data_IF_631302913592
#
_entry.id   IF_631302913592
#
_cell.length_a   1.000
_cell.length_b   1.000
_cell.length_c   1.000
_cell.angle_alpha   90.00
_cell.angle_beta   90.00
_cell.angle_gamma   90.00
#
_symmetry.space_group_name_H-M   'P 1'
#
loop_
_entity.id
_entity.type
_entity.pdbx_description
1 polymer ?
#
# COMPACT_ATOMS: atom_id res chain seq x y z
N UNK A 1 32.93 44.65 -23.57
CA UNK A 1 32.34 43.93 -23.16
C UNK A 1 30.82 42.50 -23.44
N UNK A 2 31.35 41.42 -23.48
CA UNK A 2 31.17 40.31 -24.39
C UNK A 2 29.67 40.01 -24.38
N UNK A 3 29.50 40.41 -25.92
CA UNK A 3 27.15 39.84 -26.15
C UNK A 3 27.53 38.65 -25.70
N UNK A 4 28.23 37.58 -25.22
CA UNK A 4 27.82 36.44 -24.61
C UNK A 4 27.22 36.23 -23.22
N UNK A 5 28.06 37.08 -22.35
CA UNK A 5 27.55 37.43 -20.97
C UNK A 5 26.58 38.17 -20.98
N UNK A 6 26.16 39.05 -22.04
CA UNK A 6 24.43 39.98 -22.09
C UNK A 6 23.52 38.42 -22.41
N UNK A 7 24.04 37.91 -23.07
CA UNK A 7 22.96 37.17 -23.58
C UNK A 7 22.68 35.42 -22.65
N UNK A 8 23.72 35.50 -21.85
CA UNK A 8 24.17 34.65 -20.66
C UNK A 8 22.80 35.16 -19.69
N UNK A 9 23.04 36.31 -19.67
CA UNK A 9 21.99 37.03 -18.04
C UNK A 9 21.15 36.95 -18.38
N UNK A 10 20.71 37.27 -19.58
CA UNK A 10 19.24 37.31 -19.80
C UNK A 10 18.30 36.21 -20.13
N UNK A 11 19.04 35.36 -20.59
CA UNK A 11 18.74 34.00 -20.40
C UNK A 11 18.72 32.97 -19.10
N UNK A 12 19.38 33.22 -18.47
CA UNK A 12 19.10 32.43 -16.91
C UNK A 12 18.26 33.84 -15.93
N UNK A 13 17.76 34.97 -16.09
CA UNK A 13 16.81 35.55 -15.73
C UNK A 13 15.30 35.11 -16.02
N UNK A 14 15.44 34.95 -17.49
CA UNK A 14 13.86 34.52 -18.29
C UNK A 14 13.62 33.06 -17.27
N UNK A 15 14.63 31.97 -17.57
CA UNK A 15 14.44 30.56 -17.28
C UNK A 15 14.43 30.90 -15.44
N UNK A 16 14.91 31.66 -14.65
CA UNK A 16 14.51 31.93 -13.45
C UNK A 16 13.09 31.98 -13.19
N UNK A 17 12.75 33.50 -13.71
CA UNK A 17 11.06 34.02 -14.46
C UNK A 17 10.28 32.88 -14.38
N UNK A 18 11.01 32.04 -15.43
CA UNK A 18 9.49 30.99 -15.47
C UNK A 18 9.33 29.58 -14.60
N UNK A 19 10.75 29.25 -13.79
CA UNK A 19 10.76 28.50 -12.56
C UNK A 19 10.07 28.79 -11.70
N UNK A 20 10.21 30.26 -11.42
CA UNK A 20 9.42 30.78 -10.59
C UNK A 20 7.69 31.17 -10.36
N UNK A 21 7.28 31.41 -11.15
CA UNK A 21 5.96 31.45 -12.06
C UNK A 21 5.55 30.04 -11.65
N UNK A 22 5.74 28.95 -12.34
CA UNK A 22 5.50 27.63 -12.70
C UNK A 22 5.70 27.01 -11.24
N UNK A 23 6.26 27.60 -9.97
CA UNK A 23 6.29 27.11 -8.76
C UNK A 23 5.24 27.80 -7.60
N UNK A 24 5.10 29.19 -8.18
CA UNK A 24 3.73 29.61 -7.93
C UNK A 24 2.81 28.94 -8.30
N UNK A 25 2.15 29.22 -9.02
CA UNK A 25 1.18 28.61 -9.78
C UNK A 25 1.04 27.24 -9.37
N UNK A 26 1.83 26.61 -9.10
CA UNK A 26 1.73 24.88 -8.89
C UNK A 26 2.18 24.70 -7.17
N UNK A 27 1.77 26.08 -6.53
CA UNK A 27 2.35 25.27 -4.87
C UNK A 27 0.95 24.93 -4.36
N UNK A 28 -0.49 25.01 -4.93
CA UNK A 28 -1.16 24.46 -4.47
C UNK A 28 -1.54 22.87 -4.68
N UNK A 29 -0.43 22.23 -5.89
CA UNK A 29 -0.88 20.89 -6.76
C UNK A 29 0.25 20.10 -5.44
N UNK A 30 -0.66 20.08 -4.38
CA UNK A 30 -0.16 18.60 -3.40
C UNK A 30 -0.53 17.92 -4.23
N UNK A 31 1.14 17.06 -4.64
CA UNK A 31 0.95 15.96 -5.48
C UNK A 31 0.10 15.07 -5.25
N UNK A 32 -0.17 14.13 -6.32
CA UNK A 32 -1.36 13.46 -6.98
C UNK A 32 -1.22 12.03 -5.94
N UNK A 33 -0.22 12.02 -5.13
CA UNK A 33 -0.39 10.69 -4.14
C UNK A 33 -1.20 10.61 -3.43
N UNK A 34 -2.03 9.58 -2.82
CA UNK A 34 -2.75 9.40 -2.10
C UNK A 34 -2.38 9.83 -0.75
N UNK A 35 -3.28 10.32 0.28
CA UNK A 35 -3.11 11.21 1.36
C UNK A 35 -2.15 9.95 2.32
N UNK A 36 -0.61 10.25 2.12
CA UNK A 36 0.53 9.17 2.86
C UNK A 36 -0.91 8.91 4.55
N UNK A 37 -0.93 7.41 5.10
CA UNK A 37 -1.57 7.38 6.27
C UNK A 37 -0.83 7.83 7.23
N UNK A 38 -1.14 9.13 8.17
CA UNK A 38 -0.59 9.30 9.07
C UNK A 38 0.03 8.66 9.85
N UNK A 39 1.18 8.55 10.81
CA UNK A 39 2.04 8.01 11.48
C UNK A 39 1.19 7.58 12.43
N UNK A 40 0.40 7.89 12.77
CA UNK A 40 -0.64 8.32 14.02
C UNK A 40 -1.44 6.86 14.15
N UNK A 41 -2.24 7.02 12.42
CA UNK A 41 -3.26 5.76 12.06
C UNK A 41 -2.24 4.06 11.62
N UNK A 42 -0.72 4.96 11.24
CA UNK A 42 -0.13 3.48 10.91
C UNK A 42 0.00 2.86 12.18
N UNK A 43 0.09 3.46 13.24
CA UNK A 43 0.51 2.92 14.49
C UNK A 43 -0.31 2.27 15.64
N UNK A 44 -1.42 3.30 15.22
CA UNK A 44 -2.98 2.50 16.01
C UNK A 44 -3.12 1.12 15.21
N UNK A 45 -3.47 1.10 13.64
CA UNK A 45 -3.58 -0.23 12.99
C UNK A 45 -2.54 -1.00 13.61
N UNK A 46 -0.92 -0.54 14.04
CA UNK A 46 0.04 -1.50 14.09
C UNK A 46 -0.46 -2.40 15.44
N UNK A 47 -0.82 -1.79 16.12
CA UNK A 47 -1.20 -1.31 18.10
C UNK A 47 -2.24 -2.38 18.33
N UNK A 48 -3.70 -2.02 17.37
CA UNK A 48 -4.53 -3.17 17.29
C UNK A 48 -3.88 -4.32 16.39
N UNK A 49 -3.04 -4.56 15.46
CA UNK A 49 -2.91 -5.94 14.92
C UNK A 49 -1.69 -6.64 16.19
N UNK A 50 -1.06 -6.27 16.49
CA UNK A 50 -0.47 -6.67 17.83
C UNK A 50 -0.98 -7.50 19.19
N UNK A 51 -2.42 -6.34 19.33
CA UNK A 51 -3.36 -6.54 20.55
C UNK A 51 -4.44 -7.66 19.96
N UNK A 52 -4.73 -7.53 18.38
CA UNK A 52 -5.21 -8.74 17.79
C UNK A 52 -5.26 -10.03 17.62
N UNK A 53 -5.14 -11.38 18.68
CA UNK A 53 -4.31 -12.36 18.91
C UNK A 53 -4.49 -12.75 17.11
N UNK A 54 -5.29 -14.20 16.93
CA UNK A 54 -5.35 -14.59 15.79
C UNK A 54 -5.78 -14.17 14.82
N UNK A 55 -5.71 -14.44 13.57
CA UNK A 55 -6.29 -14.21 12.44
C UNK A 55 -7.87 -14.02 12.20
N UNK A 56 -8.86 -14.98 12.43
CA UNK A 56 -10.06 -15.07 12.64
C UNK A 56 -10.57 -14.04 14.13
N UNK A 57 -9.62 -13.82 14.92
CA UNK A 57 -10.40 -12.49 16.25
C UNK A 57 -10.12 -11.35 15.61
N UNK A 58 -9.02 -11.10 14.37
CA UNK A 58 -8.93 -9.38 13.91
C UNK A 58 -10.14 -9.67 12.59
N UNK A 59 -10.77 -10.71 12.36
CA UNK A 59 -11.83 -10.53 11.51
C UNK A 59 -13.23 -10.23 12.45
N UNK A 60 -13.11 -10.58 13.53
CA UNK A 60 -13.91 -10.55 14.26
C UNK A 60 -14.55 -9.03 14.79
N UNK A 61 -12.87 -8.61 15.32
CA UNK A 61 -13.22 -7.05 15.26
C UNK A 61 -13.12 -6.65 14.73
N UNK A 62 -12.56 -6.61 13.21
CA UNK A 62 -13.45 -5.79 12.11
C UNK A 62 -14.32 -5.77 11.53
N UNK A 63 -15.33 -7.20 11.63
CA UNK A 63 -16.70 -7.07 11.68
C UNK A 63 -17.63 -6.32 12.67
N UNK A 64 -17.21 -6.40 13.59
CA UNK A 64 -17.93 -5.39 15.05
C UNK A 64 -17.49 -3.78 14.56
N UNK A 65 -16.51 -3.64 14.61
CA UNK A 65 -16.55 -1.72 14.18
C UNK A 65 -17.43 -1.29 12.62
N UNK A 66 -17.21 -2.45 11.58
CA UNK A 66 -18.02 -1.80 10.37
C UNK A 66 -19.16 -1.96 10.44
N UNK A 67 -19.87 -2.85 11.55
CA UNK A 67 -21.53 -3.33 11.95
C UNK A 67 -21.61 -2.08 13.05
N UNK A 68 -20.71 -1.23 13.75
CA UNK A 68 -20.48 -0.60 15.22
C UNK A 68 -21.32 -1.38 16.47
N UNK A 69 -21.10 -2.52 16.46
CA UNK A 69 -21.02 -3.57 17.05
C UNK A 69 -19.99 -2.91 18.21
N UNK A 70 -19.97 -2.29 19.97
CA UNK A 70 -19.43 -2.58 20.68
C UNK A 70 -18.75 -3.92 21.40
N UNK A 71 -17.52 -4.12 20.76
CA UNK A 71 -16.63 -5.58 20.69
C UNK A 71 -16.76 -5.90 22.51
N UNK A 72 -16.39 -5.01 22.83
CA UNK A 72 -16.42 -5.38 24.82
C UNK A 72 -18.15 -5.77 25.62
N UNK A 73 -18.97 -5.64 24.80
CA UNK A 73 -20.29 -5.90 24.93
C UNK A 73 -20.57 -7.46 24.78
N UNK A 74 -19.82 -8.03 23.62
CA UNK A 74 -20.25 -9.17 23.00
C UNK A 74 -19.90 -10.41 23.98
N UNK A 75 -20.72 -11.18 24.55
CA UNK A 75 -20.98 -12.20 25.13
C UNK A 75 -19.80 -13.54 24.64
N UNK A 76 -18.89 -14.17 25.83
CA UNK A 76 -18.14 -15.16 25.79
C UNK A 76 -18.64 -16.07 24.88
N UNK A 77 -20.40 -16.28 24.60
CA UNK A 77 -21.22 -17.16 24.34
C UNK A 77 -21.07 -16.69 22.58
N UNK A 78 -21.70 -15.77 21.92
CA UNK A 78 -21.32 -15.03 20.96
C UNK A 78 -19.81 -15.25 20.35
N UNK A 79 -19.19 -15.03 21.08
CA UNK A 79 -17.92 -15.25 20.55
C UNK A 79 -17.31 -16.31 20.09
N UNK A 80 -17.52 -17.49 21.11
CA UNK A 80 -17.58 -18.93 20.52
C UNK A 80 -18.07 -19.05 19.22
N UNK A 81 -19.51 -18.91 19.01
CA UNK A 81 -20.33 -18.73 18.19
C UNK A 81 -19.81 -18.79 16.65
N UNK A 82 -19.29 -16.93 16.44
CA UNK A 82 -18.44 -16.17 15.75
C UNK A 82 -16.58 -17.48 15.11
N UNK A 83 -16.21 -18.12 16.31
CA UNK A 83 -15.30 -18.49 16.16
C UNK A 83 -15.94 -19.76 15.12
N UNK A 84 -16.63 -20.99 15.79
CA UNK A 84 -17.23 -21.73 14.85
C UNK A 84 -18.03 -21.32 13.53
N UNK A 85 -18.35 -20.60 13.30
CA UNK A 85 -18.76 -19.80 11.78
C UNK A 85 -17.19 -19.46 11.01
N UNK A 86 -16.38 -19.03 11.58
CA UNK A 86 -15.09 -18.58 10.60
C UNK A 86 -14.64 -20.00 10.29
N UNK A 87 -14.82 -20.82 11.70
CA UNK A 87 -14.23 -22.10 10.76
C UNK A 87 -14.43 -22.69 10.04
N UNK A 88 -15.77 -22.44 9.39
CA UNK A 88 -16.23 -22.79 8.19
C UNK A 88 -15.82 -22.07 7.06
N UNK A 89 -14.96 -21.09 6.80
CA UNK A 89 -14.88 -19.93 5.73
C UNK A 89 -13.66 -20.82 5.33
N UNK A 90 -13.58 -21.23 4.00
CA UNK A 90 -12.77 -22.12 2.87
C UNK A 90 -11.77 -20.61 2.41
N UNK A 91 -12.21 -19.57 2.94
CA UNK A 91 -10.95 -18.01 2.97
C UNK A 91 -10.51 -17.68 3.75
N UNK A 92 -10.45 -18.44 5.12
CA UNK A 92 -9.79 -18.39 6.22
C UNK A 92 -8.81 -19.41 6.31
N UNK A 93 -9.00 -20.45 5.79
CA UNK A 93 -8.48 -21.79 6.44
C UNK A 93 -7.41 -22.15 5.22
N UNK A 94 -7.34 -21.30 4.22
CA UNK A 94 -6.36 -21.28 3.16
C UNK A 94 -5.87 -19.55 2.85
N UNK A 95 -5.01 -18.96 3.67
CA UNK A 95 -4.65 -17.88 3.54
C UNK A 95 -3.72 -18.54 1.82
N UNK A 96 -4.01 -17.48 1.27
CA UNK A 96 -3.99 -17.36 -0.59
C UNK A 96 -2.38 -17.74 -0.78
N UNK A 97 -1.76 -19.41 -0.38
CA UNK A 97 -0.66 -19.25 -0.18
C UNK A 97 0.65 -18.80 -1.70
N UNK A 98 1.02 -17.80 -1.40
CA UNK A 98 1.56 -17.19 -2.79
C UNK A 98 3.55 -17.78 -2.86
N UNK A 99 3.47 -18.37 -1.92
CA UNK A 99 4.96 -18.85 -1.49
C UNK A 99 4.61 -20.34 -2.71
N UNK A 100 5.90 -20.27 -3.25
CA UNK A 100 6.06 -21.58 -4.37
C UNK A 100 5.49 -21.90 -5.57
N UNK A 101 4.36 -20.95 -5.76
CA UNK A 101 3.93 -20.98 -7.13
C UNK A 101 5.04 -20.81 -7.96
N UNK A 102 5.33 -21.51 -8.27
CA UNK A 102 6.62 -21.99 -9.47
C UNK A 102 6.06 -21.01 -10.68
N UNK A 103 6.28 -19.97 -10.90
CA UNK A 103 5.96 -19.08 -12.87
C UNK A 103 6.35 -20.58 -13.43
N UNK A 104 5.69 -21.71 -14.20
CA UNK A 104 6.26 -22.21 -15.34
C UNK A 104 7.34 -21.71 -15.82
N UNK A 105 8.55 -21.84 -15.76
CA UNK A 105 9.60 -21.82 -16.69
C UNK A 105 9.39 -21.84 -17.84
N UNK A 106 8.89 -20.89 -18.90
CA UNK A 106 8.78 -20.95 -20.67
C UNK A 106 10.21 -21.56 -20.93
N UNK A 107 10.19 -22.93 -21.29
CA UNK A 107 10.78 -23.74 -22.16
C UNK A 107 11.29 -22.93 -23.15
N UNK A 108 11.97 -21.98 -23.10
CA UNK A 108 12.41 -21.75 -24.69
C UNK A 108 13.73 -22.53 -24.88
N UNK A 109 13.28 -23.33 -26.09
CA UNK A 109 13.79 -24.34 -26.55
C UNK A 109 15.24 -23.88 -26.90
N UNK A 110 16.37 -24.24 -26.76
CA UNK A 110 17.93 -24.33 -26.66
C UNK A 110 17.62 -25.47 -27.44
N UNK A 111 18.15 -25.19 -28.74
CA UNK A 111 17.88 -26.17 -30.24
C UNK A 111 19.10 -26.39 -29.92
N UNK A 112 19.76 -28.09 -29.84
CA UNK A 112 20.72 -28.42 -29.35
C UNK A 112 21.43 -28.16 -31.13
N UNK A 113 22.47 -27.36 -30.96
CA UNK A 113 23.61 -27.44 -32.30
C UNK A 113 24.81 -28.82 -32.04
N UNK A 114 24.37 -29.58 -32.99
CA UNK A 114 25.13 -30.49 -33.28
C UNK A 114 26.32 -29.70 -33.82
N UNK A 115 27.58 -29.75 -33.15
CA UNK A 115 29.24 -29.93 -33.75
C UNK A 115 29.57 -31.55 -34.54
N UNK A 116 29.58 -31.08 -35.80
CA UNK A 116 30.65 -32.50 -36.39
C UNK A 116 31.57 -31.79 -36.57
#
# INVERSE_FOLDING_TARGET
MQESDFFSHTIHDDLDSIVQDIRQAHVTDRTTADPQPTFTEVKEKFDRAMQLGSNEERVIHEFCNQMQIPFDKIASEDFSAFMRILSLSKLLKNPNNMRGKARPQVYHSAKKRKKR
#
